data_IF_887611449446
#
_entry.id   IF_887611449446
#
_cell.length_a   1.000
_cell.length_b   1.000
_cell.length_c   1.000
_cell.angle_alpha   90.00
_cell.angle_beta   90.00
_cell.angle_gamma   90.00
#
_symmetry.space_group_name_H-M   'P 1'
#
loop_
_entity.id
_entity.type
_entity.pdbx_description
1 polymer ?
#
# COMPACT_ATOMS: atom_id res chain seq x y z
N UNK A 1 -22.02 -10.36 -5.70
CA UNK A 1 -22.84 -10.90 -4.69
C UNK A 1 -23.92 -10.19 -4.17
N UNK A 2 -23.26 -8.93 -3.39
CA UNK A 2 -24.34 -8.27 -2.32
C UNK A 2 -25.37 -7.54 -3.48
N UNK A 3 -25.35 -6.89 -4.74
CA UNK A 3 -26.50 -6.69 -5.56
C UNK A 3 -27.52 -8.11 -5.66
N UNK A 4 -26.93 -9.37 -5.92
CA UNK A 4 -27.51 -10.11 -6.23
C UNK A 4 -28.42 -11.01 -5.21
N UNK A 5 -27.71 -10.84 -3.47
CA UNK A 5 -28.61 -10.65 -2.44
C UNK A 5 -30.03 -9.89 -2.17
N UNK A 6 -29.51 -8.53 -2.19
CA UNK A 6 -31.16 -7.25 -2.27
C UNK A 6 -31.88 -7.84 -3.23
N UNK A 7 -31.67 -8.06 -4.31
CA UNK A 7 -32.57 -8.43 -5.24
C UNK A 7 -33.43 -9.97 -5.20
N UNK A 8 -32.69 -11.05 -4.63
CA UNK A 8 -32.90 -12.10 -4.24
C UNK A 8 -34.10 -11.89 -2.34
N UNK A 9 -33.52 -10.89 -1.72
CA UNK A 9 -34.13 -10.42 -0.20
C UNK A 9 -35.70 -9.54 -0.99
N UNK A 10 -35.52 -8.84 -2.18
CA UNK A 10 -36.44 -8.02 -2.27
C UNK A 10 -37.55 -9.12 -3.32
N UNK A 11 -37.21 -9.71 -3.54
CA UNK A 11 -37.78 -10.46 -4.52
C UNK A 11 -38.77 -11.39 -3.07
N UNK A 12 -38.08 -12.29 -2.36
CA UNK A 12 -38.30 -13.30 -1.22
C UNK A 12 -39.49 -12.76 -0.49
N UNK A 13 -39.52 -11.36 -0.27
CA UNK A 13 -40.24 -10.20 0.62
C UNK A 13 -41.65 -10.17 -0.34
N UNK A 14 -41.18 -9.63 -1.77
CA UNK A 14 -42.69 -9.63 -2.38
C UNK A 14 -43.18 -10.77 -2.15
N UNK A 15 -42.68 -11.94 -2.55
CA UNK A 15 -43.63 -13.38 -2.72
C UNK A 15 -43.91 -13.88 -1.29
N UNK A 16 -43.29 -13.30 -0.24
CA UNK A 16 -44.11 -13.62 1.04
C UNK A 16 -45.18 -12.71 1.47
N UNK A 17 -45.53 -11.14 0.91
CA UNK A 17 -46.29 -10.75 1.21
C UNK A 17 -47.72 -10.76 0.38
N UNK A 18 -47.29 -11.03 -0.77
CA UNK A 18 -47.91 -11.94 -1.91
C UNK A 18 -48.91 -13.38 -1.17
N UNK A 19 -48.27 -14.40 -0.56
CA UNK A 19 -48.84 -15.30 0.10
C UNK A 19 -49.58 -14.58 1.45
N UNK A 20 -49.65 -14.03 2.04
CA UNK A 20 -50.03 -13.18 2.60
C UNK A 20 -51.36 -13.09 2.88
N UNK A 21 -51.33 -11.87 1.05
CA UNK A 21 -52.91 -11.68 1.09
C UNK A 21 -52.52 -10.45 -0.55
N UNK A 22 -53.17 -11.02 -1.35
CA UNK A 22 -53.29 -10.93 -2.42
C UNK A 22 -53.84 -8.88 -2.50
N UNK A 23 -54.34 -8.55 -1.87
CA UNK A 23 -54.34 -7.10 -1.39
C UNK A 23 -53.20 -6.13 -1.48
N UNK A 24 -52.18 -6.91 -0.90
CA UNK A 24 -50.43 -6.14 -0.56
C UNK A 24 -50.01 -6.32 -2.25
N UNK A 25 -50.90 -6.41 -3.17
CA UNK A 25 -49.91 -6.99 -4.58
C UNK A 25 -48.82 -5.33 -5.21
N UNK A 26 -49.92 -4.09 -4.56
CA UNK A 26 -49.06 -3.11 -5.15
C UNK A 26 -48.25 -2.76 -4.19
N UNK A 27 -47.92 -3.28 -2.68
CA UNK A 27 -46.70 -3.15 -1.80
C UNK A 27 -45.57 -3.61 -2.11
N UNK A 28 -45.97 -5.59 -2.89
CA UNK A 28 -44.80 -5.98 -3.19
C UNK A 28 -44.26 -5.59 -4.36
N UNK A 29 -45.04 -5.18 -5.19
CA UNK A 29 -44.14 -4.28 -6.83
C UNK A 29 -43.48 -3.57 -6.13
N UNK A 30 -43.98 -2.67 -5.06
CA UNK A 30 -43.35 -1.82 -4.17
C UNK A 30 -41.66 -2.00 -3.63
N UNK A 31 -42.21 -2.82 -3.09
CA UNK A 31 -40.52 -3.50 -2.23
C UNK A 31 -39.71 -4.35 -3.39
N UNK A 32 -40.21 -4.48 -4.41
CA UNK A 32 -39.13 -5.14 -5.45
C UNK A 32 -38.46 -3.99 -6.23
N UNK A 33 -39.39 -2.94 -6.49
CA UNK A 33 -38.97 -2.13 -7.27
C UNK A 33 -38.27 -0.99 -6.34
N UNK A 34 -38.56 -1.24 -4.95
CA UNK A 34 -37.02 -0.65 -4.07
C UNK A 34 -36.21 -0.80 -4.07
N UNK A 35 -35.91 -2.57 -4.21
CA UNK A 35 -34.49 -3.54 -4.25
C UNK A 35 -33.75 -3.44 -5.43
N UNK A 36 -34.66 -3.14 -6.46
CA UNK A 36 -33.81 -3.16 -8.08
C UNK A 36 -33.50 -1.76 -7.93
N UNK A 37 -33.96 -0.54 -7.61
CA UNK A 37 -33.42 0.81 -7.46
C UNK A 37 -32.32 0.66 -6.68
N UNK A 38 -32.04 0.19 -5.49
CA UNK A 38 -31.00 0.15 -4.41
C UNK A 38 -30.26 -1.05 -4.88
N UNK A 39 -30.55 -2.26 -5.49
CA UNK A 39 -29.26 -3.20 -6.29
C UNK A 39 -28.56 -1.94 -7.45
N UNK A 40 -29.22 -0.96 -7.93
CA UNK A 40 -29.03 -0.76 -9.29
C UNK A 40 -28.65 0.79 -9.37
N UNK A 41 -28.58 1.40 -7.69
CA UNK A 41 -28.12 2.46 -7.47
C UNK A 41 -26.77 3.14 -7.32
N UNK A 42 -26.02 3.83 -8.55
CA UNK A 42 -24.51 3.83 -8.26
C UNK A 42 -24.24 5.09 -7.81
N UNK A 43 -23.85 5.20 -6.85
CA UNK A 43 -23.49 6.82 -6.22
C UNK A 43 -21.74 6.46 -5.80
N UNK A 44 -21.20 8.01 -6.87
CA UNK A 44 -19.28 7.60 -6.58
C UNK A 44 -18.58 6.87 -7.52
N UNK A 45 -19.33 6.18 -8.15
CA UNK A 45 -18.66 5.30 -8.91
C UNK A 45 -18.63 3.72 -8.44
N UNK A 46 -19.58 3.69 -7.49
CA UNK A 46 -19.87 2.46 -6.95
C UNK A 46 -21.33 1.83 -6.68
N UNK A 47 -21.56 0.63 -6.45
CA UNK A 47 -22.87 0.60 -5.76
C UNK A 47 -23.40 0.78 -4.47
N UNK A 48 -24.65 1.22 -4.56
CA UNK A 48 -24.99 1.86 -2.93
C UNK A 48 -24.77 0.35 -1.99
N UNK A 49 -24.75 -0.83 -2.32
CA UNK A 49 -24.71 -2.05 -1.65
C UNK A 49 -23.35 -1.84 -1.15
N UNK A 50 -22.37 -1.70 -1.99
CA UNK A 50 -21.30 -1.69 -1.66
C UNK A 50 -20.49 -0.53 -0.95
N UNK A 51 -21.22 0.38 -1.29
CA UNK A 51 -21.29 2.00 0.00
C UNK A 51 -21.70 1.66 1.41
N UNK A 52 -22.93 0.98 1.42
CA UNK A 52 -23.87 1.11 2.44
C UNK A 52 -23.08 -0.08 3.56
N UNK A 53 -22.28 -1.21 2.53
CA UNK A 53 -21.66 -2.35 3.38
C UNK A 53 -19.91 -1.97 3.54
N UNK A 54 -19.54 -0.35 3.07
CA UNK A 54 -17.92 -0.21 3.73
C UNK A 54 -18.62 0.98 4.61
N UNK A 55 -19.34 1.73 4.87
CA UNK A 55 -20.35 2.33 5.89
C UNK A 55 -20.29 2.08 6.82
N UNK A 56 -20.99 0.89 7.08
CA UNK A 56 -21.56 0.19 8.49
C UNK A 56 -19.99 -0.68 8.95
N UNK A 57 -19.03 -0.96 8.28
CA UNK A 57 -17.65 -2.05 8.39
C UNK A 57 -17.14 -0.84 9.06
N UNK A 58 -17.21 0.32 8.74
CA UNK A 58 -16.13 1.64 8.69
C UNK A 58 -16.97 1.84 10.42
N UNK A 59 -17.97 2.57 10.27
CA UNK A 59 -18.78 2.81 11.58
C UNK A 59 -18.56 1.67 13.06
N UNK A 60 -18.38 0.34 12.69
CA UNK A 60 -18.26 -0.07 14.00
C UNK A 60 -17.31 -0.70 14.10
N UNK A 61 -16.06 -0.83 13.46
CA UNK A 61 -14.20 -0.92 13.49
C UNK A 61 -13.96 0.55 14.95
N UNK A 62 -13.13 0.24 15.14
CA UNK A 62 -12.11 1.25 15.63
C UNK A 62 -11.03 2.12 14.77
N UNK A 63 -10.99 3.39 15.22
CA UNK A 63 -10.41 4.40 14.16
C UNK A 63 -9.23 5.14 14.67
N UNK A 64 -9.24 4.82 16.41
CA UNK A 64 -7.95 5.25 17.01
C UNK A 64 -7.26 4.16 17.23
N UNK A 65 -5.88 4.05 17.18
CA UNK A 65 -4.85 3.26 17.55
C UNK A 65 -3.38 4.11 17.97
N UNK A 66 -3.14 3.23 19.18
CA UNK A 66 -2.40 3.98 20.19
C UNK A 66 -1.06 3.39 20.35
N UNK A 67 0.36 3.45 19.97
CA UNK A 67 1.79 2.92 20.60
C UNK A 67 1.88 3.39 21.50
N UNK A 68 2.09 2.18 22.98
CA UNK A 68 2.02 2.91 24.19
C UNK A 68 4.18 2.15 23.79
N UNK A 69 4.75 3.81 24.32
CA UNK A 69 6.32 3.90 24.31
C UNK A 69 7.02 2.48 25.01
N UNK A 70 7.49 1.95 25.12
CA UNK A 70 8.55 0.45 25.88
C UNK A 70 9.44 1.39 26.68
N UNK A 71 9.62 0.58 27.72
CA UNK A 71 10.71 0.69 28.66
C UNK A 71 11.36 0.49 27.72
N UNK A 72 12.97 1.68 28.56
CA UNK A 72 14.21 1.53 27.94
C UNK A 72 14.83 0.01 28.36
N UNK A 73 15.29 -0.71 26.86
CA UNK A 73 15.83 -1.78 27.29
C UNK A 73 17.66 -0.99 27.33
N UNK A 74 17.99 -2.34 28.56
CA UNK A 74 19.56 -2.06 28.90
C UNK A 74 20.58 -2.41 27.45
N UNK A 75 21.55 -1.98 27.46
CA UNK A 75 22.33 -2.38 26.43
C UNK A 75 22.70 -3.71 26.11
N UNK A 76 23.11 -4.48 27.87
CA UNK A 76 22.91 -5.93 27.96
C UNK A 76 21.93 -6.58 27.22
N UNK A 77 20.40 -6.03 27.16
CA UNK A 77 19.32 -6.83 27.14
C UNK A 77 19.71 -6.82 25.06
N UNK A 78 19.90 -5.53 24.83
CA UNK A 78 19.60 -5.16 23.08
C UNK A 78 20.98 -5.90 22.70
N UNK A 79 22.17 -6.53 23.06
CA UNK A 79 23.12 -7.25 23.01
C UNK A 79 22.83 -8.79 22.69
N UNK A 80 21.75 -9.55 23.68
CA UNK A 80 21.77 -10.46 24.18
C UNK A 80 20.86 -10.97 23.08
N UNK A 81 20.20 -10.58 22.21
CA UNK A 81 18.42 -10.45 21.54
C UNK A 81 19.34 -10.81 19.92
N UNK A 82 20.21 -11.85 20.13
CA UNK A 82 20.04 -12.58 18.36
C UNK A 82 18.89 -13.42 18.03
N UNK A 83 18.02 -12.57 18.54
CA UNK A 83 16.65 -13.49 18.01
C UNK A 83 15.80 -13.36 16.60
N UNK A 84 16.06 -14.91 15.92
CA UNK A 84 15.55 -15.19 14.77
C UNK A 84 14.35 -14.42 14.34
N UNK A 85 13.31 -14.13 15.12
CA UNK A 85 12.62 -12.93 14.95
C UNK A 85 12.13 -11.31 15.74
N UNK A 86 12.52 -10.05 15.01
CA UNK A 86 12.09 -8.92 15.92
C UNK A 86 10.52 -8.79 16.26
N UNK A 87 9.97 -9.02 17.19
CA UNK A 87 8.48 -8.99 17.97
C UNK A 87 7.89 -7.47 18.33
N UNK A 88 6.97 -7.74 18.95
CA UNK A 88 6.03 -6.86 19.25
C UNK A 88 6.80 -5.32 20.46
N UNK A 89 8.40 -6.25 21.40
CA UNK A 89 9.24 -5.48 22.16
C UNK A 89 9.89 -4.71 21.20
N UNK A 90 10.03 -4.63 20.20
CA UNK A 90 10.63 -3.66 19.72
C UNK A 90 10.06 -2.80 19.14
N UNK A 91 10.82 -1.33 19.52
CA UNK A 91 9.71 -0.07 19.72
C UNK A 91 9.53 0.32 18.03
N UNK A 92 10.68 -0.05 17.20
CA UNK A 92 10.22 0.02 15.83
C UNK A 92 8.85 -0.58 14.88
N UNK A 93 9.20 -1.91 15.45
CA UNK A 93 8.07 -2.85 15.08
C UNK A 93 6.35 -2.00 15.97
N UNK A 94 6.41 -2.06 17.30
CA UNK A 94 5.66 -1.66 18.16
C UNK A 94 4.84 -0.35 17.76
N UNK A 95 5.75 0.27 16.98
CA UNK A 95 4.96 1.81 15.86
C UNK A 95 4.62 1.70 15.01
N UNK A 96 4.86 0.04 13.89
CA UNK A 96 4.71 0.42 12.85
C UNK A 96 3.59 -0.56 12.75
N UNK A 97 3.22 -1.21 14.26
CA UNK A 97 1.78 -1.75 14.42
C UNK A 97 0.48 -0.83 14.60
N UNK A 98 0.77 0.37 14.30
CA UNK A 98 -0.33 1.45 13.83
C UNK A 98 -0.84 1.02 12.95
N UNK A 99 0.01 0.61 11.73
CA UNK A 99 -0.21 0.70 10.46
C UNK A 99 -0.55 -0.75 10.46
N UNK A 100 0.06 -1.63 10.74
CA UNK A 100 -0.25 -2.96 10.25
C UNK A 100 -0.06 -3.96 11.54
N UNK A 101 -1.08 -4.17 12.11
CA UNK A 101 -1.51 -4.95 13.71
C UNK A 101 -0.72 -6.03 14.25
N UNK A 102 -0.55 -6.95 12.92
CA UNK A 102 -0.29 -8.33 12.85
C UNK A 102 1.17 -8.11 12.80
N UNK A 103 1.87 -6.75 12.26
CA UNK A 103 3.29 -7.31 12.25
C UNK A 103 4.41 -7.69 13.03
N UNK A 104 5.08 -8.56 12.66
CA UNK A 104 6.49 -9.49 13.43
C UNK A 104 7.40 -9.03 12.23
N UNK A 105 8.87 -9.34 12.17
CA UNK A 105 9.55 -9.24 11.11
C UNK A 105 10.99 -10.54 11.66
N UNK A 106 10.89 -11.87 10.24
CA UNK A 106 11.54 -12.69 11.00
C UNK A 106 13.18 -12.59 10.10
N UNK A 107 14.25 -12.76 10.44
CA UNK A 107 15.33 -12.60 9.83
C UNK A 107 15.40 -14.36 9.13
N UNK A 108 16.11 -14.22 7.77
CA UNK A 108 16.00 -14.55 6.66
C UNK A 108 17.49 -14.84 6.72
N UNK A 109 18.22 -15.73 5.58
CA UNK A 109 19.30 -15.26 5.01
C UNK A 109 19.17 -16.14 3.59
N UNK A 110 20.11 -15.11 2.60
CA UNK A 110 19.51 -15.38 1.20
C UNK A 110 21.04 -16.14 0.96
N UNK A 111 21.16 -16.93 -0.63
CA UNK A 111 21.96 -17.68 -1.27
C UNK A 111 23.59 -17.66 -1.02
N UNK A 112 23.59 -15.51 -0.42
CA UNK A 112 25.07 -15.04 -0.95
C UNK A 112 25.48 -14.88 0.59
N UNK A 113 24.57 -15.37 2.10
CA UNK A 113 24.44 -15.05 3.10
C UNK A 113 24.86 -13.39 3.80
N UNK A 114 23.25 -12.80 3.20
CA UNK A 114 23.25 -11.70 2.99
C UNK A 114 22.18 -11.75 4.16
N UNK A 115 22.22 -10.80 5.02
CA UNK A 115 20.84 -11.04 6.09
C UNK A 115 19.19 -10.15 4.89
N UNK A 116 18.37 -10.70 5.17
CA UNK A 116 16.89 -10.72 4.88
C UNK A 116 16.00 -10.49 5.35
N UNK A 117 15.22 -9.38 5.82
CA UNK A 117 14.22 -8.75 6.70
C UNK A 117 12.85 -9.41 5.76
N UNK A 118 12.29 -10.15 6.78
CA UNK A 118 10.77 -10.81 6.24
C UNK A 118 9.78 -10.30 7.43
N UNK A 119 8.59 -9.48 6.75
CA UNK A 119 7.79 -8.91 7.29
C UNK A 119 6.53 -10.28 7.31
N UNK A 120 5.94 -10.37 8.06
CA UNK A 120 4.49 -11.13 8.29
C UNK A 120 3.54 -10.14 8.70
N UNK A 121 2.35 -10.23 7.60
CA UNK A 121 1.34 -9.59 8.19
C UNK A 121 0.10 -10.50 7.30
N UNK A 122 -1.05 -10.53 7.65
CA UNK A 122 -2.59 -10.66 7.53
C UNK A 122 -2.49 -11.88 6.74
N UNK A 123 -1.42 -13.13 7.38
CA UNK A 123 -1.24 -14.69 7.05
C UNK A 123 -0.23 -14.78 5.70
N UNK A 124 0.88 -13.71 5.59
CA UNK A 124 1.33 -13.76 4.31
C UNK A 124 2.76 -13.17 4.99
N UNK A 125 3.78 -13.50 3.93
CA UNK A 125 5.30 -13.29 3.84
C UNK A 125 5.65 -11.99 3.15
N UNK A 126 6.34 -11.29 3.64
CA UNK A 126 6.65 -9.95 2.38
C UNK A 126 8.57 -9.94 2.79
N UNK A 127 8.79 -9.90 1.41
CA UNK A 127 10.69 -9.90 1.28
C UNK A 127 10.55 -8.31 0.66
N UNK A 128 11.56 -7.42 0.55
CA UNK A 128 11.98 -6.65 0.10
C UNK A 128 13.05 -6.31 -0.68
N UNK A 129 13.10 -5.75 -1.83
CA UNK A 129 14.23 -5.35 -2.50
C UNK A 129 14.61 -3.95 -2.70
N UNK A 130 15.22 -3.13 -2.26
CA UNK A 130 15.58 -1.75 -2.53
C UNK A 130 16.55 -1.58 -4.15
N UNK A 131 15.74 -0.55 -4.70
CA UNK A 131 16.20 0.20 -5.86
C UNK A 131 17.85 0.48 -5.79
N UNK A 132 19.02 0.52 -6.23
CA UNK A 132 19.79 0.93 -5.87
C UNK A 132 19.73 2.26 -7.12
N UNK A 133 19.67 3.58 -5.94
CA UNK A 133 19.94 4.72 -6.86
C UNK A 133 21.14 4.76 -7.75
N UNK A 134 20.74 5.08 -8.77
CA UNK A 134 22.14 5.35 -9.85
C UNK A 134 22.70 6.42 -9.37
N UNK A 135 24.32 6.85 -9.45
CA UNK A 135 25.01 7.50 -8.34
C UNK A 135 24.96 8.97 -9.25
N UNK A 136 23.85 9.48 -9.94
CA UNK A 136 23.32 11.28 -10.66
C UNK A 136 23.20 11.72 -9.57
N UNK A 137 24.02 12.38 -9.17
CA UNK A 137 23.83 13.77 -8.07
C UNK A 137 22.45 14.77 -7.97
N UNK A 138 21.23 14.31 -8.60
CA UNK A 138 20.09 15.46 -9.26
C UNK A 138 19.51 14.18 -9.54
N UNK A 139 18.20 13.68 -9.07
CA UNK A 139 17.66 12.92 -10.19
C UNK A 139 15.86 13.81 -10.01
N UNK A 140 15.19 13.93 -11.11
CA UNK A 140 14.59 14.71 -11.61
C UNK A 140 13.08 13.62 -11.18
N UNK A 141 11.78 13.92 -10.55
CA UNK A 141 10.59 13.40 -10.06
C UNK A 141 10.22 12.52 -11.15
N UNK A 142 10.72 12.97 -12.60
CA UNK A 142 9.96 12.15 -12.95
C UNK A 142 10.67 10.83 -13.85
N UNK A 143 11.89 11.34 -13.68
CA UNK A 143 12.98 10.39 -14.44
C UNK A 143 13.72 8.28 -14.24
N UNK A 144 12.44 8.17 -13.27
CA UNK A 144 12.84 7.03 -12.68
C UNK A 144 12.42 5.76 -13.70
N UNK A 145 13.41 4.48 -13.60
CA UNK A 145 12.73 3.67 -14.49
C UNK A 145 11.86 2.77 -14.27
N UNK A 146 11.04 2.93 -15.40
CA UNK A 146 9.43 2.22 -15.30
C UNK A 146 9.42 1.18 -14.61
N UNK A 147 8.57 0.50 -14.24
CA UNK A 147 8.24 -0.82 -13.96
C UNK A 147 8.32 -2.15 -14.91
N UNK A 148 9.39 -2.80 -15.11
CA UNK A 148 9.76 -3.55 -16.28
C UNK A 148 8.59 -4.74 -15.81
N UNK A 149 7.20 -4.66 -16.06
CA UNK A 149 5.81 -4.80 -15.97
C UNK A 149 6.12 -6.94 -16.70
N UNK A 150 7.09 -6.82 -17.92
CA UNK A 150 7.11 -7.95 -18.99
C UNK A 150 8.13 -8.75 -18.15
N UNK A 151 9.09 -8.13 -17.62
CA UNK A 151 10.22 -8.93 -16.76
C UNK A 151 9.65 -9.69 -15.48
N UNK A 152 8.97 -9.33 -14.80
CA UNK A 152 8.32 -9.50 -13.36
C UNK A 152 6.86 -9.92 -13.82
N UNK A 153 5.97 -10.11 -14.82
CA UNK A 153 5.24 -11.14 -15.05
C UNK A 153 5.44 -12.92 -14.83
N UNK A 154 6.64 -13.29 -15.28
CA UNK A 154 6.90 -14.78 -15.31
C UNK A 154 7.43 -14.59 -13.40
N UNK A 155 7.78 -13.68 -12.91
CA UNK A 155 8.32 -14.17 -11.56
C UNK A 155 7.23 -14.82 -10.45
N UNK A 156 5.49 -14.24 -10.99
CA UNK A 156 4.79 -14.38 -10.36
C UNK A 156 4.28 -15.88 -9.96
N UNK A 157 4.81 -16.65 -10.82
CA UNK A 157 4.58 -18.19 -11.04
C UNK A 157 5.80 -18.62 -11.42
N UNK A 158 6.26 -19.51 -10.58
CA UNK A 158 7.62 -20.33 -10.67
C UNK A 158 7.53 -21.49 -9.80
N UNK A 159 8.52 -22.55 -10.88
CA UNK A 159 8.94 -23.87 -9.98
C UNK A 159 7.90 -23.86 -9.05
N UNK A 160 6.19 -23.93 -8.98
CA UNK A 160 5.48 -24.49 -7.84
C UNK A 160 5.02 -23.41 -6.94
N UNK A 161 5.88 -22.30 -7.53
CA UNK A 161 5.64 -20.42 -6.19
C UNK A 161 4.80 -20.19 -7.10
N UNK A 162 3.88 -19.65 -6.20
CA UNK A 162 2.87 -18.80 -6.73
C UNK A 162 3.05 -17.76 -5.66
N UNK A 163 3.14 -16.53 -6.62
CA UNK A 163 3.36 -15.21 -5.65
C UNK A 163 1.73 -14.36 -5.32
N UNK A 164 1.33 -14.24 -4.20
CA UNK A 164 0.50 -13.23 -3.45
C UNK A 164 0.44 -12.12 -5.18
N UNK A 165 1.48 -11.00 -4.62
CA UNK A 165 2.20 -10.04 -5.51
C UNK A 165 3.39 -9.53 -5.82
N UNK A 166 3.94 -9.22 -6.64
CA UNK A 166 4.95 -8.23 -6.82
C UNK A 166 4.51 -6.75 -6.46
N UNK A 167 5.05 -5.95 -5.48
CA UNK A 167 4.54 -4.50 -6.08
C UNK A 167 6.06 -4.04 -5.66
N UNK A 168 6.15 -2.85 -6.81
CA UNK A 168 6.84 -1.91 -7.03
C UNK A 168 6.20 -0.40 -6.23
N UNK A 169 6.98 0.37 -4.92
CA UNK A 169 6.29 1.63 -4.33
C UNK A 169 7.78 2.26 -4.38
N UNK A 170 7.04 3.69 -5.04
CA UNK A 170 8.31 4.67 -4.91
C UNK A 170 7.42 6.01 -4.34
N UNK A 171 8.60 6.11 -3.52
CA UNK A 171 8.22 7.04 -2.16
C UNK A 171 9.36 8.39 -2.54
N UNK A 172 8.98 9.45 -2.44
CA UNK A 172 9.46 10.80 -2.95
C UNK A 172 9.13 11.72 -2.34
N UNK A 173 10.04 12.61 -1.43
CA UNK A 173 10.44 13.64 -0.71
C UNK A 173 11.10 14.48 -1.77
N UNK A 174 9.76 15.46 -2.78
CA UNK A 174 10.37 16.99 -3.12
C UNK A 174 11.43 17.68 -2.48
N UNK A 175 11.92 18.40 -3.24
CA UNK A 175 13.27 19.20 -2.87
C UNK A 175 12.09 20.33 -1.87
N UNK A 176 11.35 20.96 -2.44
CA UNK A 176 10.06 22.05 -1.46
C UNK A 176 10.06 20.91 0.03
N UNK A 177 9.72 20.09 0.02
CA UNK A 177 9.69 19.18 1.75
C UNK A 177 10.17 19.73 2.43
N UNK A 178 11.36 20.28 2.28
CA UNK A 178 12.66 20.57 3.17
C UNK A 178 11.83 22.17 3.93
N UNK A 179 11.06 22.66 3.13
CA UNK A 179 10.97 23.90 3.72
C UNK A 179 9.43 24.10 3.95
N UNK A 180 8.54 25.38 4.98
CA UNK A 180 7.58 25.89 5.26
C UNK A 180 7.40 26.39 3.74
N UNK A 181 5.33 26.20 3.58
CA UNK A 181 4.97 26.23 2.26
C UNK A 181 5.04 27.80 2.53
N UNK A 182 5.08 28.38 3.56
CA UNK A 182 5.23 30.13 3.54
C UNK A 182 6.77 30.87 3.62
N UNK A 183 7.58 30.08 3.57
CA UNK A 183 9.06 30.26 3.60
C UNK A 183 9.37 31.36 1.96
N UNK A 184 10.14 32.31 2.29
CA UNK A 184 10.69 32.70 1.33
C UNK A 184 11.27 32.68 0.19
N UNK A 185 12.11 31.29 0.88
CA UNK A 185 13.20 30.59 0.80
C UNK A 185 12.99 29.72 -0.52
N UNK A 186 11.62 29.45 -0.29
CA UNK A 186 10.63 27.97 -1.11
C UNK A 186 9.88 28.81 -2.27
N UNK A 187 9.52 30.38 -2.29
CA UNK A 187 9.18 31.35 -2.99
C UNK A 187 10.14 31.77 -4.28
N UNK A 188 11.30 31.70 -3.74
CA UNK A 188 12.51 31.73 -4.14
C UNK A 188 13.32 30.64 -5.28
N UNK A 189 13.12 29.26 -4.86
CA UNK A 189 13.01 28.33 -5.36
C UNK A 189 12.50 28.51 -6.46
N UNK A 190 10.97 27.88 -5.97
CA UNK A 190 10.27 27.77 -7.07
C UNK A 190 10.42 29.21 -8.58
N UNK A 191 10.70 30.29 -8.14
CA UNK A 191 10.90 31.21 -9.50
C UNK A 191 12.00 30.45 -10.48
N UNK A 192 13.20 30.68 -9.22
CA UNK A 192 14.07 29.59 -10.42
C UNK A 192 14.04 28.07 -10.99
N UNK A 193 13.33 27.56 -10.23
CA UNK A 193 12.77 26.23 -10.64
C UNK A 193 12.12 26.36 -11.80
N UNK A 194 11.38 27.50 -12.05
CA UNK A 194 10.33 27.53 -12.97
C UNK A 194 9.66 26.29 -13.64
N UNK A 195 9.63 26.15 -14.96
CA UNK A 195 8.63 24.73 -15.52
C UNK A 195 9.46 24.17 -15.30
N UNK A 196 10.60 23.32 -14.51
CA UNK A 196 11.43 21.94 -14.55
C UNK A 196 10.75 21.53 -13.40
N UNK A 197 11.27 19.92 -13.64
CA UNK A 197 10.68 19.06 -12.18
C UNK A 197 11.51 19.06 -11.25
N UNK A 198 10.69 19.37 -9.79
CA UNK A 198 11.58 19.97 -8.64
C UNK A 198 12.64 18.68 -8.47
N UNK A 199 13.74 18.93 -7.94
CA UNK A 199 14.89 18.07 -7.32
C UNK A 199 13.69 17.39 -6.30
N UNK A 200 13.94 15.75 -6.37
CA UNK A 200 13.28 14.85 -5.57
C UNK A 200 14.53 13.66 -4.95
N UNK A 201 13.83 13.63 -3.53
CA UNK A 201 15.21 12.21 -3.06
C UNK A 201 13.85 11.46 -3.43
N UNK A 202 13.95 10.33 -4.12
CA UNK A 202 13.43 8.72 -4.27
C UNK A 202 13.91 7.90 -3.71
N UNK A 203 13.29 7.16 -3.07
CA UNK A 203 13.61 5.53 -2.67
C UNK A 203 12.48 4.70 -3.26
N UNK A 204 13.08 3.40 -4.29
CA UNK A 204 11.99 2.35 -4.77
C UNK A 204 12.53 1.27 -4.14
N UNK A 205 11.08 0.64 -3.71
CA UNK A 205 11.33 -0.11 -3.38
C UNK A 205 10.88 -1.46 -3.79
N UNK A 206 10.55 -2.63 -4.39
CA UNK A 206 10.16 -3.98 -4.71
C UNK A 206 9.59 -4.82 -3.16
N UNK A 207 8.37 -5.37 -3.30
CA UNK A 207 8.38 -5.87 -2.37
C UNK A 207 7.70 -7.07 -2.70
N UNK A 208 8.21 -8.40 -2.63
CA UNK A 208 7.54 -9.61 -3.10
C UNK A 208 6.63 -10.58 -1.66
N UNK A 209 5.26 -10.80 -1.84
CA UNK A 209 4.47 -11.32 -0.82
C UNK A 209 3.92 -12.54 -1.75
N UNK A 210 4.45 -13.44 -0.53
CA UNK A 210 3.88 -14.81 -0.72
C UNK A 210 2.71 -15.01 0.58
N UNK A 211 1.86 -15.48 -0.26
CA UNK A 211 0.80 -16.76 0.56
C UNK A 211 1.36 -17.78 0.68
N UNK A 212 1.59 -18.69 1.85
CA UNK A 212 1.83 -20.02 1.87
C UNK A 212 1.07 -20.90 1.90
N UNK A 213 -0.45 -20.42 1.74
CA UNK A 213 -1.78 -21.09 1.59
C UNK A 213 -1.95 -21.71 0.01
N UNK A 214 -1.39 -20.65 -0.66
CA UNK A 214 -1.00 -21.28 -1.92
C UNK A 214 -0.16 -21.77 -2.56
N UNK A 215 1.02 -22.47 -1.52
CA UNK A 215 2.38 -23.02 -2.27
C UNK A 215 2.06 -24.31 -1.18
N UNK A 216 1.26 -24.84 -0.81
CA UNK A 216 1.62 -25.96 0.26
C UNK A 216 2.54 -27.17 -0.66
N UNK A 217 2.20 -27.70 -1.61
CA UNK A 217 3.62 -28.44 -2.17
C UNK A 217 5.45 -27.62 -2.00
N UNK A 218 5.24 -26.88 -2.79
CA UNK A 218 6.61 -25.74 -2.71
C UNK A 218 7.17 -25.44 -1.64
N UNK A 219 5.92 -25.66 -0.44
CA UNK A 219 7.12 -24.96 0.94
C UNK A 219 7.00 -26.57 1.63
N UNK A 220 6.46 -27.56 1.51
CA UNK A 220 6.91 -29.07 2.03
C UNK A 220 8.12 -29.29 1.46
N UNK A 221 8.14 -29.37 0.08
CA UNK A 221 9.61 -29.85 -0.24
C UNK A 221 11.15 -29.01 0.23
N UNK A 222 10.88 -27.72 0.46
CA UNK A 222 12.08 -27.15 0.97
C UNK A 222 11.91 -27.05 2.67
N UNK A 223 11.52 -27.85 3.27
CA UNK A 223 11.31 -28.17 4.55
C UNK A 223 10.35 -27.78 5.37
N UNK A 224 9.10 -27.79 5.05
CA UNK A 224 8.13 -27.24 5.28
C UNK A 224 7.68 -26.13 6.44
N UNK A 225 6.48 -25.88 6.83
CA UNK A 225 6.43 -24.89 7.68
C UNK A 225 7.04 -23.39 7.47
N UNK A 226 7.42 -22.68 8.56
CA UNK A 226 7.76 -21.30 8.01
C UNK A 226 8.87 -21.21 7.31
N UNK A 227 10.25 -22.17 7.80
CA UNK A 227 10.96 -22.26 7.15
C UNK A 227 11.15 -22.87 5.54
N UNK A 228 10.41 -23.77 5.28
CA UNK A 228 10.01 -24.04 4.13
C UNK A 228 9.26 -22.62 3.05
N UNK A 229 8.81 -21.68 3.97
CA UNK A 229 7.92 -20.51 3.50
C UNK A 229 8.90 -19.76 3.19
N UNK A 230 9.77 -19.52 4.11
CA UNK A 230 11.13 -18.16 4.00
C UNK A 230 11.89 -18.67 2.69
N UNK A 231 12.60 -19.57 2.48
CA UNK A 231 13.19 -20.75 1.66
C UNK A 231 12.36 -20.36 -0.29
N UNK A 232 11.22 -20.34 0.01
CA UNK A 232 10.16 -20.20 -0.97
C UNK A 232 10.55 -18.52 -1.60
N UNK A 233 10.36 -17.62 -0.59
CA UNK A 233 9.84 -16.25 -0.70
C UNK A 233 11.53 -15.74 -1.02
N UNK A 234 12.63 -15.86 -0.25
CA UNK A 234 13.99 -15.77 -0.59
C UNK A 234 14.46 -16.16 -1.84
N UNK A 235 13.77 -17.50 -2.56
CA UNK A 235 13.77 -18.32 -3.90
C UNK A 235 13.46 -16.95 -5.01
N UNK A 236 11.90 -16.48 -4.33
CA UNK A 236 11.04 -15.54 -5.29
C UNK A 236 12.02 -14.17 -5.69
N UNK A 237 12.59 -13.73 -3.92
CA UNK A 237 13.16 -12.62 -4.19
C UNK A 237 14.52 -12.58 -5.22
N UNK A 238 15.07 -13.66 -5.27
CA UNK A 238 16.51 -13.96 -6.19
C UNK A 238 15.94 -13.98 -7.62
N UNK A 239 14.96 -14.20 -7.77
CA UNK A 239 14.15 -14.19 -9.15
C UNK A 239 13.82 -13.10 -9.79
N UNK A 240 13.28 -12.41 -9.11
CA UNK A 240 12.63 -11.12 -8.85
C UNK A 240 14.09 -10.09 -8.89
N UNK A 241 15.18 -10.27 -8.62
CA UNK A 241 16.55 -9.35 -8.54
C UNK A 241 16.86 -9.63 -9.62
N UNK A 242 17.11 -10.94 -10.06
CA UNK A 242 17.85 -11.10 -11.47
C UNK A 242 17.00 -10.73 -12.43
N UNK A 243 15.69 -10.95 -12.82
CA UNK A 243 14.79 -10.27 -13.45
C UNK A 243 14.82 -8.54 -13.71
N UNK A 244 15.13 -7.85 -12.64
CA UNK A 244 15.35 -6.66 -12.83
C UNK A 244 16.60 -6.17 -12.45
N UNK A 245 17.47 -6.90 -12.63
CA UNK A 245 19.08 -6.70 -12.86
C UNK A 245 19.13 -7.24 -14.64
N UNK A 246 18.72 -8.06 -15.25
CA UNK A 246 18.78 -8.15 -16.96
C UNK A 246 18.03 -6.98 -17.46
N UNK A 247 16.95 -5.99 -16.91
CA UNK A 247 17.01 -4.88 -17.28
C UNK A 247 17.49 -3.60 -16.64
N UNK A 248 18.84 -3.60 -16.13
CA UNK A 248 19.89 -2.60 -15.73
C UNK A 248 19.19 -2.17 -14.28
N UNK A 249 18.63 -3.02 -13.78
CA UNK A 249 17.82 -2.09 -12.48
C UNK A 249 18.78 -2.83 -11.09
N UNK A 250 19.75 -2.05 -11.26
CA UNK A 250 20.32 -3.05 -9.47
C UNK A 250 19.57 -3.01 -8.53
N UNK A 251 19.71 -3.89 -7.74
CA UNK A 251 18.90 -3.84 -6.73
C UNK A 251 19.31 -4.97 -5.68
N UNK A 252 19.09 -4.60 -4.31
CA UNK A 252 19.76 -5.82 -3.27
C UNK A 252 18.62 -5.65 -2.26
N UNK A 253 18.18 -7.19 -1.08
CA UNK A 253 17.58 -7.11 -0.39
C UNK A 253 17.71 -5.98 0.98
N UNK A 254 16.62 -5.53 1.74
CA UNK A 254 16.30 -5.12 2.90
C UNK A 254 17.25 -6.16 3.85
N UNK A 255 18.03 -5.67 4.57
CA UNK A 255 17.90 -6.47 6.06
C UNK A 255 16.95 -6.04 6.93
N UNK A 256 17.05 -6.74 7.84
CA UNK A 256 15.78 -6.52 8.97
C UNK A 256 15.24 -4.86 9.72
N UNK A 257 16.95 -4.51 10.30
CA UNK A 257 16.78 -3.29 10.53
C UNK A 257 16.12 -1.99 9.24
N UNK A 258 16.98 -2.11 8.10
CA UNK A 258 17.00 -1.39 6.89
C UNK A 258 15.21 -1.62 6.92
N UNK A 259 14.46 -2.38 6.51
CA UNK A 259 13.02 -2.80 6.17
C UNK A 259 12.55 -2.36 7.40
N UNK A 260 12.78 -2.28 8.30
CA UNK A 260 12.21 -1.36 9.55
C UNK A 260 12.31 -0.24 9.53
N UNK A 261 13.05 0.58 9.38
CA UNK A 261 13.92 2.26 8.90
C UNK A 261 12.93 2.27 7.60
N UNK A 262 13.22 1.71 6.65
CA UNK A 262 12.42 2.37 5.55
C UNK A 262 11.09 2.00 5.79
N UNK A 263 10.12 1.31 6.46
CA UNK A 263 8.84 1.38 6.60
C UNK A 263 8.65 2.61 7.49
N UNK A 264 9.46 2.79 8.64
CA UNK A 264 8.95 4.10 9.55
C UNK A 264 9.83 5.41 8.62
N UNK A 265 9.77 5.11 7.73
CA UNK A 265 10.01 6.55 7.05
C UNK A 265 9.09 6.88 6.06
N UNK A 266 8.47 5.56 5.27
CA UNK A 266 7.62 5.81 4.68
C UNK A 266 6.28 5.78 4.97
N UNK A 267 6.33 5.70 6.05
CA UNK A 267 5.04 5.90 7.42
C UNK A 267 5.21 7.38 7.63
N UNK A 268 5.96 7.96 7.35
CA UNK A 268 6.20 9.24 8.23
C UNK A 268 6.35 9.43 9.56
N UNK A 269 6.91 8.44 10.43
CA UNK A 269 7.05 7.97 11.59
C UNK A 269 8.43 8.43 12.58
N UNK A 270 9.49 8.61 11.50
CA UNK A 270 11.10 9.13 11.71
C UNK A 270 11.16 10.02 12.77
N UNK A 271 10.25 11.18 13.05
CA UNK A 271 10.52 11.88 13.92
C UNK A 271 9.79 11.13 15.79
N UNK A 272 9.14 10.25 15.41
CA UNK A 272 8.63 9.94 16.54
C UNK A 272 8.94 8.31 17.04
N UNK A 273 10.19 7.77 16.26
CA UNK A 273 10.77 6.81 16.75
C UNK A 273 11.69 6.91 17.38
N UNK A 274 11.57 6.12 18.49
CA UNK A 274 11.91 6.03 20.04
C UNK A 274 11.72 7.20 21.07
N UNK A 275 10.21 8.15 20.64
CA UNK A 275 9.92 8.94 21.59
C UNK A 275 9.60 8.08 22.81
N UNK A 276 9.41 9.05 24.14
CA UNK A 276 8.87 8.11 25.28
C UNK A 276 7.54 8.69 24.95
N UNK A 277 6.62 9.39 24.38
CA UNK A 277 5.34 9.47 23.67
C UNK A 277 4.63 9.14 23.27
N UNK A 278 3.31 8.59 23.85
CA UNK A 278 2.04 7.54 23.13
C UNK A 278 2.57 8.24 21.74
N UNK A 279 2.19 7.68 20.85
CA UNK A 279 2.02 7.63 19.13
C UNK A 279 0.65 7.70 18.99
N UNK A 280 -0.08 7.82 18.86
CA UNK A 280 -1.65 7.73 17.95
C UNK A 280 -1.14 7.93 16.37
N UNK A 281 -2.13 6.88 15.93
CA UNK A 281 -2.65 7.13 14.51
C UNK A 281 -4.42 6.55 14.78
N UNK A 282 -4.78 7.85 13.68
CA UNK A 282 -6.59 8.09 13.47
C UNK A 282 -6.62 8.52 11.81
N UNK A 283 -7.80 7.45 11.78
CA UNK A 283 -8.23 7.05 10.88
C UNK A 283 -9.45 8.58 10.78
N UNK A 284 -9.84 9.00 9.65
CA UNK A 284 -10.75 9.98 9.34
C UNK A 284 -11.29 9.32 8.30
N UNK A 285 -12.87 9.40 7.87
CA UNK A 285 -13.55 8.98 6.53
C UNK A 285 -12.28 9.31 4.80
N UNK A 286 -11.80 10.44 5.37
CA UNK A 286 -11.03 10.95 4.15
C UNK A 286 -9.60 10.91 4.23
N UNK A 287 -9.15 10.65 5.07
CA UNK A 287 -7.66 10.75 5.61
C UNK A 287 -7.02 9.66 7.01
N UNK A 288 -5.79 9.44 7.09
CA UNK A 288 -4.90 9.14 8.37
C UNK A 288 -4.05 10.15 8.92
N UNK A 289 -4.47 10.37 9.89
CA UNK A 289 -3.35 10.69 10.90
C UNK A 289 -2.27 9.99 11.69
N UNK A 290 -1.23 10.03 11.04
CA UNK A 290 -0.34 9.20 11.78
C UNK A 290 0.76 10.48 12.72
N UNK A 291 1.18 10.15 14.18
CA UNK A 291 2.45 11.14 14.73
C UNK A 291 1.81 12.86 14.26
N UNK A 292 0.53 13.07 14.09
CA UNK A 292 0.77 14.37 13.78
C UNK A 292 0.52 14.41 12.02
N UNK A 293 1.10 13.74 11.36
CA UNK A 293 1.28 14.03 10.03
C UNK A 293 -0.09 13.41 8.93
N UNK A 294 -0.88 13.97 8.19
CA UNK A 294 -1.81 13.90 7.58
C UNK A 294 -1.81 13.07 6.09
N UNK A 295 -2.58 12.36 5.98
CA UNK A 295 -1.94 10.80 4.84
C UNK A 295 -3.45 10.88 4.11
N UNK A 296 -3.64 10.76 2.56
CA UNK A 296 -5.02 10.51 1.68
C UNK A 296 -4.29 9.83 0.99
N UNK A 297 -4.69 8.38 0.75
CA UNK A 297 -4.87 7.50 -0.08
C UNK A 297 -6.13 7.69 -1.37
N UNK A 298 -5.00 6.60 -2.90
CA UNK A 298 -6.21 7.13 -3.83
C UNK A 298 -6.14 5.53 -4.30
N UNK A 299 -7.42 4.75 -4.84
CA UNK A 299 -7.16 4.08 -5.75
C UNK A 299 -6.91 4.54 -7.64
N UNK A 300 -5.88 3.83 -8.23
CA UNK A 300 -6.27 4.34 -9.84
C UNK A 300 -6.98 3.18 -10.50
N UNK A 301 -7.80 3.76 -10.60
CA UNK A 301 -9.50 2.76 -11.24
C UNK A 301 -9.35 2.98 -13.14
N UNK A 302 -8.70 3.96 -13.42
CA UNK A 302 -8.24 3.72 -15.14
C UNK A 302 -7.36 4.66 -15.87
N UNK A 303 -6.68 3.21 -16.12
CA UNK A 303 -5.08 3.68 -16.72
C UNK A 303 -5.10 4.24 -17.54
N UNK A 304 -3.99 5.48 -18.36
CA UNK A 304 -3.77 5.47 -19.33
C UNK A 304 -3.56 4.97 -20.61
N UNK A 305 -4.39 5.20 -22.10
CA UNK A 305 -3.96 4.38 -23.14
C UNK A 305 -2.28 4.43 -23.18
N UNK A 306 -1.62 3.72 -23.13
CA UNK A 306 -0.56 3.19 -23.93
C UNK A 306 0.32 3.40 -22.38
N UNK A 307 1.76 3.88 -22.85
CA UNK A 307 2.91 3.39 -21.91
C UNK A 307 2.43 3.92 -20.31
N UNK A 308 2.12 2.70 -19.75
CA UNK A 308 1.64 3.24 -18.27
C UNK A 308 2.83 3.46 -17.63
N UNK A 309 3.91 3.29 -17.52
CA UNK A 309 5.42 2.99 -16.60
C UNK A 309 6.14 4.20 -16.80
N UNK A 310 5.93 5.15 -17.84
CA UNK A 310 6.86 6.73 -17.62
C UNK A 310 5.79 8.13 -17.75
N UNK A 311 3.90 7.52 -17.02
CA UNK A 311 3.74 8.60 -16.99
C UNK A 311 3.38 8.69 -14.90
N UNK A 312 3.48 7.88 -14.84
CA UNK A 312 2.90 7.15 -13.41
C UNK A 312 4.17 7.90 -11.89
N UNK A 313 5.32 8.13 -12.93
CA UNK A 313 6.50 8.49 -12.05
C UNK A 313 5.59 10.77 -11.93
N UNK A 314 5.17 11.05 -12.98
CA UNK A 314 4.75 12.16 -11.94
C UNK A 314 3.46 12.46 -11.28
N UNK A 315 3.16 11.43 -10.73
CA UNK A 315 2.41 11.57 -9.73
C UNK A 315 2.92 11.59 -8.02
N UNK A 316 4.71 11.22 -7.96
CA UNK A 316 5.24 11.30 -7.03
C UNK A 316 5.64 12.64 -7.26
N UNK A 317 5.26 13.85 -8.13
CA UNK A 317 5.72 14.96 -7.79
C UNK A 317 5.00 16.15 -7.33
N UNK A 318 3.95 15.35 -6.82
CA UNK A 318 2.96 16.52 -5.99
C UNK A 318 3.77 17.04 -4.99
N UNK A 319 3.78 18.37 -5.14
CA UNK A 319 4.14 18.91 -3.25
C UNK A 319 3.47 18.96 -2.18
N UNK A 320 4.06 18.39 -1.74
CA UNK A 320 3.63 17.80 -0.14
C UNK A 320 4.61 17.17 0.58
N UNK A 321 4.80 16.88 2.12
CA UNK A 321 5.62 16.29 2.96
C UNK A 321 6.36 15.26 2.08
N UNK A 322 5.27 14.28 1.76
CA UNK A 322 5.63 13.03 0.40
C UNK A 322 4.43 13.24 -0.26
N UNK A 323 4.63 12.30 -1.29
CA UNK A 323 4.32 11.24 -2.50
C UNK A 323 4.80 9.96 -2.79
N UNK A 324 3.53 8.93 -2.35
CA UNK A 324 4.19 7.39 -2.64
C UNK A 324 2.81 7.11 -3.68
N UNK A 325 4.02 6.34 -4.89
CA UNK A 325 2.82 5.52 -5.53
C UNK A 325 3.61 4.23 -5.25
N UNK A 326 2.34 3.14 -4.88
CA UNK A 326 2.57 1.68 -4.84
C UNK A 326 1.70 0.97 -6.32
N UNK A 327 2.40 -0.39 -7.02
CA UNK A 327 1.50 -0.34 -7.64
C UNK A 327 1.97 -2.22 -7.69
N UNK A 328 1.17 -2.68 -7.93
CA UNK A 328 0.75 -4.05 -7.74
C UNK A 328 0.87 -5.54 -9.08
N UNK A 329 1.31 -6.10 -9.27
CA UNK A 329 0.93 -7.42 -10.36
C UNK A 329 0.34 -8.59 -9.88
N UNK A 330 -0.26 -8.95 -9.50
CA UNK A 330 -0.64 -10.24 -9.19
C UNK A 330 -1.14 -11.46 -10.11
N UNK A 331 -1.19 -12.53 -9.99
CA UNK A 331 -1.33 -13.36 -10.39
C UNK A 331 -3.16 -13.54 -11.11
N UNK A 332 -3.21 -13.61 -12.60
CA UNK A 332 -4.58 -14.00 -12.83
C UNK A 332 -5.17 -15.17 -13.22
N UNK A 333 -6.74 -15.45 -13.29
CA UNK A 333 -7.23 -16.25 -13.82
C UNK A 333 -6.97 -16.57 -14.89
N UNK A 334 -7.04 -15.82 -16.14
CA UNK A 334 -7.30 -15.47 -17.56
C UNK A 334 -5.76 -15.75 -17.53
N UNK A 335 -5.37 -16.46 -18.86
CA UNK A 335 -4.25 -17.04 -18.97
C UNK A 335 -3.21 -15.66 -20.17
N UNK A 336 -2.41 -15.77 -19.54
CA UNK A 336 -1.46 -14.48 -20.67
C UNK A 336 -1.81 -13.31 -19.95
N UNK A 337 -2.72 -13.02 -18.97
CA UNK A 337 -2.93 -11.96 -18.20
C UNK A 337 -2.10 -12.05 -17.10
N UNK A 338 -2.32 -10.32 -16.14
CA UNK A 338 -1.92 -10.21 -14.99
C UNK A 338 -2.75 -9.52 -14.67
N UNK A 339 -3.48 -9.21 -13.16
CA UNK A 339 -3.68 -8.11 -12.39
C UNK A 339 -2.67 -7.19 -12.26
N UNK A 340 -3.45 -6.10 -11.94
CA UNK A 340 -3.05 -4.24 -11.53
C UNK A 340 -3.58 -3.65 -10.73
N UNK A 341 -2.64 -3.33 -10.03
CA UNK A 341 -3.92 -2.67 -8.84
C UNK A 341 -2.77 -1.12 -8.98
N UNK A 342 -2.95 -0.40 -8.52
CA UNK A 342 -2.23 1.44 -8.29
C UNK A 342 -2.63 1.83 -7.07
N UNK A 343 -2.20 2.41 -6.09
CA UNK A 343 -2.36 3.51 -5.19
C UNK A 343 -1.61 4.48 -4.79
N UNK A 344 -2.08 5.49 -4.93
CA UNK A 344 -1.41 6.44 -4.62
C UNK A 344 -1.70 7.45 -2.95
N UNK A 345 -0.93 7.89 -1.84
CA UNK A 345 -0.81 8.50 -0.86
C UNK A 345 -0.18 9.70 -0.94
N UNK A 346 -0.71 10.89 -0.32
CA UNK A 346 -0.08 11.78 -0.49
C UNK A 346 -0.05 11.78 1.26
N UNK A 347 1.27 12.67 1.62
CA UNK A 347 1.27 12.67 3.25
C UNK A 347 1.68 14.59 3.55
N UNK A 348 1.83 14.99 3.97
CA UNK A 348 1.54 16.64 4.36
C UNK A 348 1.41 16.80 5.30
N UNK A 349 1.82 18.05 6.80
CA UNK A 349 2.04 18.76 7.78
C UNK A 349 0.90 19.24 8.15
N UNK A 350 -0.09 19.06 8.12
CA UNK A 350 -1.40 19.86 8.43
C UNK A 350 -2.49 19.85 7.11
N UNK A 351 -3.47 19.84 7.73
CA UNK A 351 -4.61 19.73 6.76
C UNK A 351 -4.64 20.89 5.11
N UNK A 352 -4.40 21.60 5.49
CA UNK A 352 -4.12 23.14 4.56
C UNK A 352 -3.29 22.23 3.06
N UNK A 353 -2.29 21.68 3.97
CA UNK A 353 -0.93 21.16 2.81
C UNK A 353 -1.28 20.06 2.30
N UNK A 354 -2.46 19.46 2.99
CA UNK A 354 -2.96 18.36 2.38
C UNK A 354 -3.63 18.43 1.29
N UNK A 355 -5.39 19.14 1.31
CA UNK A 355 -6.16 19.62 0.47
C UNK A 355 -5.11 20.23 -0.53
N UNK A 356 -4.36 21.31 -0.47
CA UNK A 356 -3.39 21.76 -1.75
C UNK A 356 -2.20 20.90 -2.51
N UNK A 357 -2.28 19.84 -2.08
CA UNK A 357 -1.40 18.53 -2.50
C UNK A 357 -2.82 17.57 -3.83
N UNK A 358 -3.89 17.58 -2.41
CA UNK A 358 -5.00 17.03 -3.51
C UNK A 358 -5.04 17.49 -4.82
N UNK A 359 -5.65 18.61 -4.93
CA UNK A 359 -5.50 19.68 -6.32
C UNK A 359 -4.67 19.36 -6.88
N UNK A 360 -3.25 19.69 -6.76
CA UNK A 360 -2.45 19.27 -7.73
C UNK A 360 -2.54 18.24 -7.82
N UNK A 361 -2.97 16.50 -7.29
CA UNK A 361 -2.39 15.09 -7.88
C UNK A 361 -3.86 15.41 -8.81
N UNK A 362 -4.69 15.67 -8.80
CA UNK A 362 -6.17 16.03 -9.53
C UNK A 362 -5.76 16.33 -11.25
N UNK A 363 -4.87 17.80 -10.97
CA UNK A 363 -4.47 18.59 -11.86
C UNK A 363 -3.64 17.57 -12.84
N UNK A 364 -2.62 16.75 -12.03
CA UNK A 364 -1.51 15.92 -12.90
C UNK A 364 -2.24 14.84 -12.83
N UNK A 365 -3.04 13.60 -12.60
CA UNK A 365 -3.94 12.92 -12.86
C UNK A 365 -4.95 12.75 -14.61
N UNK A 366 -5.19 14.16 -14.32
CA UNK A 366 -6.32 14.68 -15.33
C UNK A 366 -5.45 15.11 -16.77
N UNK A 367 -4.30 15.46 -16.76
CA UNK A 367 -2.80 15.45 -17.67
C UNK A 367 -2.19 14.50 -18.07
N UNK A 368 -2.71 13.36 -17.05
CA UNK A 368 -1.72 11.95 -17.42
C UNK A 368 -3.09 10.66 -18.22
N UNK A 369 -3.92 11.41 -17.97
CA UNK A 369 -5.41 10.48 -18.21
C UNK A 369 -5.55 8.98 -17.08
N UNK A 370 -4.95 9.49 -16.09
CA UNK A 370 -5.03 8.45 -14.73
C UNK A 370 -6.38 9.05 -14.25
N UNK A 371 -7.82 7.68 -13.84
CA UNK A 371 -8.51 8.19 -13.14
C UNK A 371 -8.38 8.09 -11.12
N UNK A 372 -8.01 8.69 -10.48
CA UNK A 372 -8.00 8.13 -9.13
C UNK A 372 -9.15 8.49 -8.67
N UNK A 373 -9.58 7.75 -7.47
CA UNK A 373 -10.88 7.42 -6.98
C UNK A 373 -10.26 7.40 -4.97
N UNK A 374 -10.52 8.66 -4.08
CA UNK A 374 -10.46 8.54 -2.70
C UNK A 374 -10.71 7.29 -2.30
N UNK A 375 -9.97 6.81 -1.72
CA UNK A 375 -9.84 5.17 -0.54
C UNK A 375 -11.14 5.83 0.21
N UNK A 376 -12.10 6.44 0.27
CA UNK A 376 -13.41 7.12 1.67
C UNK A 376 -13.12 5.76 2.56
N UNK A 377 -13.31 5.16 3.98
CA UNK A 377 -13.26 4.39 4.67
C UNK A 377 -12.45 3.30 4.45
N UNK A 378 -11.52 3.85 3.62
CA UNK A 378 -10.21 2.23 3.55
C UNK A 378 -9.00 2.99 3.47
N UNK A 379 -8.75 4.24 4.24
CA UNK A 379 -7.67 5.13 4.40
C UNK A 379 -6.07 4.22 5.30
N UNK A 380 -6.81 3.53 6.00
CA UNK A 380 -5.70 2.84 6.98
C UNK A 380 -5.08 1.86 5.98
N UNK A 381 -6.15 1.04 5.41
CA UNK A 381 -5.69 -0.28 4.18
C UNK A 381 -4.96 0.51 3.26
N UNK A 382 -5.20 1.55 2.90
CA UNK A 382 -4.61 2.44 1.69
C UNK A 382 -3.00 2.81 1.99
N UNK A 383 -3.15 3.40 3.44
CA UNK A 383 -1.95 3.47 4.25
C UNK A 383 -1.17 2.37 4.13
N UNK A 384 -1.19 1.30 4.86
CA UNK A 384 -0.38 0.21 4.82
C UNK A 384 -0.22 -0.43 3.54
N UNK A 385 -0.74 -0.41 2.11
CA UNK A 385 -0.84 -0.68 0.89
C UNK A 385 0.50 -0.03 0.65
N UNK A 386 0.95 1.06 1.11
CA UNK A 386 1.79 1.87 0.67
C UNK A 386 3.18 2.09 1.82
N UNK A 387 3.10 0.89 2.31
CA UNK A 387 4.97 0.88 3.71
C UNK A 387 5.27 -0.90 2.53
N UNK A 388 7.09 -0.64 2.56
CA UNK A 388 7.18 -1.64 2.11
C UNK A 388 6.91 -2.98 2.67
N UNK A 389 6.54 -3.18 3.77
CA UNK A 389 6.78 -4.02 5.13
C UNK A 389 4.83 -4.94 4.53
N UNK A 390 3.96 -4.20 4.44
CA UNK A 390 2.65 -5.02 4.85
C UNK A 390 1.12 -3.84 4.13
N UNK A 391 1.47 -3.72 3.20
CA UNK A 391 -0.01 -4.29 2.04
C UNK A 391 -0.33 -4.17 0.78
N UNK A 392 -1.35 -5.17 0.09
CA UNK A 392 -1.52 -5.40 -1.32
C UNK A 392 -2.36 -3.70 -1.55
N UNK A 393 -1.73 -3.04 -2.66
CA UNK A 393 -2.64 -2.26 -3.57
C UNK A 393 -3.86 -3.22 -4.27
#
# INVERSE_FOLDING_TARGET
MANLVVLELGLAIGLVLLAIDMKLKYVAIGVLAVAIIIAFLRWGGRWFTQWAGLTLRYMFRSHDRVATPLPPSSIEALAAEEDAVTGPDDARVNLLRLAVPDLVVAHGVDHERQQVGIAWNDGTWTAVLLVEPAPALITQAGGAPSLPLSALAPCLEDRGVVLDSIQMIWHCYPGSAALPSDSPALSSYMEVLGPLPAAARRTTWVAIRLDPRRCPAAIRERGGGVVGAHRALIGALSRVRNALESQGVPTRPLDPDELLRSSISAAELTAVAGSPAKVGLQERWTGVTAAGIGHASYAITSWPKGKISGSLNALTSVRALSATVAMSISPSADEGKIGLRGIVRLSARNPRELDAADQRLQGISDRLGVTLTPLRGLQISGFSATLPIGGTA
#
